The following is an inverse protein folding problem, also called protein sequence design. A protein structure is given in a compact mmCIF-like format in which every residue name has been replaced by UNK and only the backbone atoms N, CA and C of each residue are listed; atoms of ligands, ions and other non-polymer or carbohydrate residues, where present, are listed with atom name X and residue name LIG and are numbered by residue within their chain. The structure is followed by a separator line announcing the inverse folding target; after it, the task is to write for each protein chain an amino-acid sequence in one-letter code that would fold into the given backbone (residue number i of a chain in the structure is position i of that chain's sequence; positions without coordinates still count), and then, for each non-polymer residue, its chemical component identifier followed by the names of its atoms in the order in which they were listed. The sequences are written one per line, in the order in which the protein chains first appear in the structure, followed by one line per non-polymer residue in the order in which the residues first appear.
data_IF_075761493205
#
_entry.id   IF_075761493205
#
_cell.length_a   1.000
_cell.length_b   1.000
_cell.length_c   1.000
_cell.angle_alpha   90.00
_cell.angle_beta   90.00
_cell.angle_gamma   90.00
#
_symmetry.space_group_name_H-M   'P 1'
#
loop_
_entity.id
_entity.type
_entity.pdbx_description
1 polymer ?
#
# COMPACT_ATOMS: atom_id res chain seq x y z
N UNK A 1 18.58 6.36 8.16
CA UNK A 1 19.18 4.68 7.26
C UNK A 1 17.69 5.12 5.92
N UNK A 2 18.32 4.58 4.46
CA UNK A 2 17.23 4.40 4.04
C UNK A 2 15.73 3.29 4.49
N UNK A 3 14.99 3.70 4.04
CA UNK A 3 13.99 2.66 4.32
C UNK A 3 13.90 1.52 3.47
N UNK A 4 13.84 0.24 4.24
CA UNK A 4 14.13 -1.08 4.37
C UNK A 4 13.31 -1.80 2.64
N UNK A 5 12.07 -0.86 2.52
CA UNK A 5 11.40 -0.92 1.19
C UNK A 5 12.07 0.07 -0.32
N UNK A 6 13.20 0.37 -0.20
CA UNK A 6 13.82 1.20 -1.24
C UNK A 6 14.45 0.35 -2.56
N UNK A 7 14.96 -0.70 -1.85
CA UNK A 7 15.38 -1.33 -2.84
C UNK A 7 14.75 -2.08 -3.83
N UNK A 8 13.57 -2.45 -3.43
CA UNK A 8 12.28 -3.09 -4.16
C UNK A 8 11.52 -1.94 -5.02
N UNK A 9 12.13 -0.55 -5.29
CA UNK A 9 11.72 0.69 -5.53
C UNK A 9 10.39 1.34 -4.91
N UNK A 10 10.11 1.16 -3.95
CA UNK A 10 9.06 1.42 -3.03
C UNK A 10 9.82 3.21 -1.98
N UNK A 11 9.33 4.23 -2.30
CA UNK A 11 9.62 5.09 -1.76
C UNK A 11 8.97 6.17 -0.49
N UNK A 12 9.53 7.19 0.21
CA UNK A 12 8.36 7.51 0.78
C UNK A 12 6.99 8.25 0.74
N UNK A 13 5.94 8.24 0.62
CA UNK A 13 5.07 9.21 -0.18
C UNK A 13 4.89 10.52 0.98
N UNK A 14 4.30 11.52 0.36
CA UNK A 14 4.21 12.52 0.47
C UNK A 14 2.95 13.09 1.82
N UNK A 15 2.05 12.11 1.13
CA UNK A 15 0.48 12.01 1.79
C UNK A 15 0.43 11.19 3.17
N UNK A 16 -0.80 11.56 4.00
CA UNK A 16 -1.15 11.16 5.08
C UNK A 16 -2.23 9.75 4.65
N UNK A 17 -1.64 8.66 5.22
CA UNK A 17 -2.81 7.05 4.85
C UNK A 17 -4.16 7.81 4.57
N UNK A 18 -4.80 7.40 3.44
CA UNK A 18 -6.06 7.57 3.58
C UNK A 18 -6.43 6.30 3.51
N UNK A 19 -5.82 4.85 3.43
CA UNK A 19 -6.54 4.21 3.47
C UNK A 19 -6.91 3.56 2.07
N UNK A 20 -7.42 2.16 1.96
CA UNK A 20 -8.31 1.50 0.82
C UNK A 20 -10.02 1.29 1.48
N UNK A 21 -10.89 1.51 0.65
CA UNK A 21 -12.07 1.18 0.35
C UNK A 21 -12.61 0.83 1.83
N UNK A 22 -11.92 -0.21 2.05
CA UNK A 22 -12.20 -1.50 3.20
C UNK A 22 -12.13 -1.18 4.83
N UNK A 23 -10.99 0.22 4.38
CA UNK A 23 -9.86 0.15 5.69
C UNK A 23 -10.19 1.72 6.02
N UNK A 24 -10.90 2.76 5.56
CA UNK A 24 -10.88 4.27 5.62
C UNK A 24 -11.69 4.39 6.78
N UNK A 25 -12.74 3.59 7.00
CA UNK A 25 -13.30 3.72 8.34
C UNK A 25 -13.07 3.26 9.72
N UNK A 26 -11.99 2.53 9.21
CA UNK A 26 -11.03 2.20 10.67
C UNK A 26 -10.42 3.23 11.04
N UNK A 27 -9.97 3.92 10.14
CA UNK A 27 -8.62 5.00 10.19
C UNK A 27 -9.36 6.22 10.71
N UNK A 28 -10.73 6.13 10.22
CA UNK A 28 -11.69 7.59 10.61
C UNK A 28 -11.97 6.99 11.97
N UNK A 29 -11.95 6.10 12.51
CA UNK A 29 -12.31 5.96 13.89
C UNK A 29 -10.85 5.85 15.00
N UNK A 30 -9.62 6.05 14.32
CA UNK A 30 -8.50 5.88 14.94
C UNK A 30 -7.61 4.93 14.97
N UNK A 31 -7.52 4.09 13.80
CA UNK A 31 -6.52 3.31 13.82
C UNK A 31 -5.41 4.09 12.82
N UNK A 32 -3.82 2.94 13.21
CA UNK A 32 -3.13 3.44 12.34
C UNK A 32 -3.29 2.75 11.05
N UNK A 33 -2.45 3.85 9.54
CA UNK A 33 -2.90 3.43 8.86
C UNK A 33 -1.60 3.22 7.80
N UNK A 34 -1.15 2.57 6.52
CA UNK A 34 -0.32 2.87 5.90
C UNK A 34 -0.76 2.82 4.22
N UNK A 35 -0.44 3.13 3.46
CA UNK A 35 -0.61 2.91 1.95
C UNK A 35 0.71 2.87 1.05
N UNK A 36 0.44 1.26 0.30
CA UNK A 36 1.41 1.45 -0.66
C UNK A 36 1.04 1.51 -1.99
N UNK A 37 1.23 2.96 -2.43
CA UNK A 37 0.77 3.61 -3.46
C UNK A 37 1.16 2.53 -4.87
N UNK A 38 0.76 1.98 -5.70
CA UNK A 38 0.80 1.55 -6.90
C UNK A 38 0.66 1.82 -8.07
N UNK A 39 0.97 1.75 -9.31
CA UNK A 39 1.03 2.67 -10.63
C UNK A 39 -0.37 2.34 -11.06
N UNK A 40 -1.40 3.33 -11.24
CA UNK A 40 -2.64 3.03 -11.82
C UNK A 40 -2.52 3.55 -12.99
N UNK A 41 -1.45 3.28 -14.16
CA UNK A 41 -1.61 4.03 -15.09
C UNK A 41 -2.59 2.86 -16.29
N UNK A 42 -2.75 1.96 -16.01
CA UNK A 42 -3.22 0.99 -16.87
C UNK A 42 -4.51 0.51 -16.43
N UNK A 43 -4.94 0.93 -15.03
CA UNK A 43 -6.09 0.04 -14.40
C UNK A 43 -7.81 0.36 -14.54
N UNK A 44 -7.71 1.87 -15.11
CA UNK A 44 -8.79 1.82 -15.67
C UNK A 44 -9.10 1.36 -17.21
N UNK A 45 -7.82 1.13 -17.78
CA UNK A 45 -8.07 0.45 -19.35
C UNK A 45 -8.88 -0.53 -19.38
N UNK A 46 -8.90 -1.32 -18.16
CA UNK A 46 -9.48 -2.95 -18.35
C UNK A 46 -10.74 -3.05 -17.30
N UNK A 47 -10.42 -2.21 -16.17
CA UNK A 47 -11.33 -2.27 -14.62
C UNK A 47 -12.72 -2.24 -14.78
N UNK A 48 -13.43 -3.06 -14.45
CA UNK A 48 -14.93 -3.50 -14.87
C UNK A 48 -15.42 -3.83 -16.42
N UNK A 49 -14.26 -4.38 -16.54
CA UNK A 49 -14.63 -5.09 -18.60
C UNK A 49 -14.52 -6.15 -18.55
N UNK A 50 -15.09 -6.92 -19.36
CA UNK A 50 -14.77 -8.18 -19.60
C UNK A 50 -13.59 -8.64 -20.02
N UNK A 51 -12.05 -7.99 -20.15
CA UNK A 51 -10.97 -8.36 -20.45
C UNK A 51 -10.19 -8.36 -18.64
N UNK A 52 -11.20 -7.98 -17.95
CA UNK A 52 -10.08 -7.94 -16.59
C UNK A 52 -9.95 -9.01 -16.14
N UNK A 53 -8.83 -9.89 -16.92
CA UNK A 53 -7.99 -11.26 -17.26
C UNK A 53 -7.40 -11.43 -16.29
N UNK A 54 -6.57 -12.36 -16.05
CA UNK A 54 -5.50 -12.92 -15.63
C UNK A 54 -4.26 -13.08 -16.05
N UNK A 55 -4.25 -12.89 -17.61
CA UNK A 55 -3.42 -12.77 -18.63
C UNK A 55 -2.31 -11.07 -18.83
N UNK A 56 -3.65 -10.16 -18.51
CA UNK A 56 -3.23 -8.81 -18.09
C UNK A 56 -2.12 -8.25 -17.07
N UNK A 57 -2.24 -9.31 -15.91
CA UNK A 57 -1.17 -9.23 -14.70
C UNK A 57 0.23 -9.88 -15.13
N UNK A 58 1.03 -8.54 -15.07
CA UNK A 58 2.66 -8.71 -15.43
C UNK A 58 3.16 -8.90 -13.57
N UNK A 59 3.92 -9.91 -14.11
CA UNK A 59 4.49 -11.48 -12.93
C UNK A 59 5.02 -10.55 -12.51
N UNK A 60 6.25 -9.47 -13.23
CA UNK A 60 6.99 -8.81 -12.38
C UNK A 60 6.58 -7.80 -11.34
N UNK A 61 5.69 -6.98 -11.69
CA UNK A 61 5.29 -5.98 -10.92
C UNK A 61 4.05 -6.86 -9.92
N UNK A 62 3.14 -7.96 -10.20
CA UNK A 62 2.90 -8.60 -8.80
C UNK A 62 3.90 -9.26 -8.08
N UNK A 63 4.62 -9.70 -8.28
CA UNK A 63 6.06 -9.76 -7.60
C UNK A 63 6.76 -8.97 -6.44
N UNK A 64 6.89 -7.35 -7.55
CA UNK A 64 7.19 -6.40 -6.35
C UNK A 64 6.03 -5.92 -5.55
N UNK A 65 4.66 -6.29 -5.63
CA UNK A 65 3.59 -6.09 -4.49
C UNK A 65 4.06 -6.85 -3.46
N UNK A 66 4.07 -8.00 -3.57
CA UNK A 66 4.27 -9.32 -2.93
C UNK A 66 5.52 -8.53 -2.00
N UNK A 67 6.76 -8.66 -2.51
CA UNK A 67 7.85 -7.94 -2.19
C UNK A 67 7.05 -6.94 -0.91
N UNK A 68 7.07 -6.02 -1.60
CA UNK A 68 6.19 -4.42 -0.38
C UNK A 68 5.58 -4.79 0.56
N UNK A 69 4.47 -5.66 0.48
CA UNK A 69 3.69 -5.87 1.54
C UNK A 69 4.08 -6.62 2.63
N UNK A 70 4.82 -7.88 2.05
CA UNK A 70 5.80 -8.76 2.63
C UNK A 70 6.67 -7.93 3.80
N UNK A 71 7.85 -7.16 2.92
CA UNK A 71 8.89 -6.28 4.15
C UNK A 71 8.16 -5.15 4.84
N UNK A 72 6.58 -4.81 4.30
CA UNK A 72 5.80 -3.92 5.35
C UNK A 72 5.33 -4.50 6.47
N UNK A 73 4.61 -5.38 6.70
CA UNK A 73 4.26 -6.79 7.22
C UNK A 73 5.62 -6.78 8.21
N UNK A 74 6.66 -7.33 8.00
CA UNK A 74 7.49 -8.19 8.84
C UNK A 74 8.36 -6.36 9.60
N UNK A 75 8.21 -5.50 9.04
CA UNK A 75 8.74 -4.10 9.59
C UNK A 75 7.40 -4.20 11.16
N UNK A 76 5.95 -3.69 10.70
CA UNK A 76 5.06 -3.54 11.72
C UNK A 76 4.69 -4.25 12.05
N UNK A 77 4.99 -6.17 12.21
CA UNK A 77 4.92 -6.90 13.10
C UNK A 77 5.89 -6.96 14.16
N UNK A 78 7.05 -6.66 14.05
CA UNK A 78 7.75 -6.54 14.87
C UNK A 78 8.36 -5.01 15.42
N UNK A 79 7.76 -4.06 15.15
CA UNK A 79 7.73 -2.41 15.92
C UNK A 79 7.73 -2.39 17.56
N UNK A 80 8.54 -1.63 17.89
CA UNK A 80 8.69 -2.21 19.48
C UNK A 80 7.94 -0.68 19.72
N UNK A 81 7.77 0.37 18.99
CA UNK A 81 6.65 1.47 19.26
C UNK A 81 5.44 1.12 19.15
N UNK A 82 4.55 1.68 19.59
CA UNK A 82 2.81 1.61 19.74
C UNK A 82 2.74 2.22 18.30
N UNK A 83 1.92 1.55 17.38
CA UNK A 83 1.07 1.99 15.87
C UNK A 83 -0.04 2.93 16.26
N UNK A 84 -0.04 4.35 16.27
CA UNK A 84 -1.08 5.33 16.61
C UNK A 84 -1.93 5.17 15.41
N UNK A 85 -2.96 6.07 15.22
CA UNK A 85 -3.55 6.57 14.61
C UNK A 85 -2.96 7.54 13.72
N UNK A 86 -3.27 7.55 12.32
CA UNK A 86 -2.70 8.40 11.34
C UNK A 86 -3.12 9.97 11.70
N UNK A 87 -1.91 10.67 11.68
CA UNK A 87 -2.15 12.06 12.49
C UNK A 87 -3.60 12.75 12.28
N UNK A 88 -4.19 12.96 13.24
CA UNK A 88 -5.47 13.90 12.90
C UNK A 88 -5.68 15.41 11.73
N UNK A 89 -6.52 14.91 11.28
CA UNK A 89 -6.80 16.66 10.49
C UNK A 89 -6.71 17.74 11.19
N UNK A 90 -5.90 18.55 10.50
CA UNK A 90 -5.81 20.05 10.35
C UNK A 90 -6.71 20.41 9.36
#
# INVERSE_FOLDING_TARGET
SAPRTTPIGVVRGADKAHGGTDVEATLALGGGGIDLNQSGLRYFDYHHTPEDTLDLIDPAQLRQNVAAWATMLAVVANAPETIGPVGATK
#
